data_IF_561483276561
#
_entry.id   IF_561483276561
#
_cell.length_a   1.000
_cell.length_b   1.000
_cell.length_c   1.000
_cell.angle_alpha   90.00
_cell.angle_beta   90.00
_cell.angle_gamma   90.00
#
_symmetry.space_group_name_H-M   'P 1'
#
loop_
_entity.id
_entity.type
_entity.pdbx_description
1 polymer ?
#
# COMPACT_ATOMS: atom_id res chain seq x y z
N UNK A 1 27.84 -14.58 -16.51
CA UNK A 1 26.61 -14.29 -15.57
C UNK A 1 26.08 -12.70 -16.37
N UNK A 2 24.73 -12.50 -16.96
CA UNK A 2 24.63 -10.72 -17.68
C UNK A 2 24.70 -9.83 -16.25
N UNK A 3 24.54 -8.39 -16.89
CA UNK A 3 24.70 -7.54 -15.42
C UNK A 3 23.47 -7.54 -14.61
N UNK A 4 23.84 -7.55 -13.51
CA UNK A 4 22.90 -7.71 -12.22
C UNK A 4 22.56 -6.56 -12.23
N UNK A 5 21.42 -6.08 -12.84
CA UNK A 5 20.26 -5.30 -12.44
C UNK A 5 19.22 -5.24 -11.31
N UNK A 6 19.09 -6.16 -10.76
CA UNK A 6 17.89 -6.62 -10.00
C UNK A 6 18.72 -6.27 -8.03
N UNK A 7 20.64 -6.16 -7.91
CA UNK A 7 21.20 -5.83 -6.95
C UNK A 7 20.76 -4.40 -6.51
N UNK A 8 20.95 -3.31 -7.28
CA UNK A 8 20.74 -2.02 -6.77
C UNK A 8 19.48 -1.77 -7.02
N UNK A 9 18.56 -2.24 -7.84
CA UNK A 9 17.29 -1.71 -7.63
C UNK A 9 16.01 -2.56 -6.75
N UNK A 10 16.71 -3.97 -6.19
CA UNK A 10 15.87 -4.28 -5.29
C UNK A 10 16.32 -4.15 -3.70
N UNK A 11 18.07 -3.89 -3.80
CA UNK A 11 18.63 -3.40 -2.34
C UNK A 11 18.92 -5.08 -1.45
N UNK A 12 18.51 -4.72 -0.06
CA UNK A 12 18.48 -5.26 0.52
C UNK A 12 17.25 -6.51 0.58
N UNK A 13 16.31 -6.59 -0.51
CA UNK A 13 15.25 -7.80 -0.82
C UNK A 13 16.32 -8.53 -2.13
N UNK A 14 17.16 -7.91 -2.39
CA UNK A 14 18.24 -9.23 -3.57
C UNK A 14 19.12 -9.44 -2.64
N UNK A 15 19.26 -8.96 -1.89
CA UNK A 15 20.51 -10.06 -0.72
C UNK A 15 19.98 -10.84 -0.13
N UNK A 16 18.61 -10.31 0.67
CA UNK A 16 17.57 -11.42 1.27
C UNK A 16 17.80 -13.05 0.18
N UNK A 17 17.63 -12.51 -1.32
CA UNK A 17 16.80 -13.72 -2.25
C UNK A 17 18.96 -14.38 -2.02
N UNK A 18 19.73 -13.75 -2.47
CA UNK A 18 21.08 -14.60 -2.74
C UNK A 18 21.56 -14.87 -1.13
N UNK A 19 21.15 -14.52 -0.15
CA UNK A 19 21.69 -15.16 1.18
C UNK A 19 20.65 -16.52 1.41
N UNK A 20 19.84 -16.57 1.03
CA UNK A 20 18.24 -17.59 1.22
C UNK A 20 18.69 -19.20 0.10
N UNK A 21 18.77 -18.69 -0.92
CA UNK A 21 19.06 -19.34 -2.17
C UNK A 21 20.13 -19.48 -2.76
N UNK A 22 21.45 -18.46 -2.02
CA UNK A 22 22.89 -18.82 -3.35
C UNK A 22 22.60 -17.72 -4.35
N UNK A 23 24.01 -17.47 -5.03
CA UNK A 23 23.92 -16.60 -6.45
C UNK A 23 23.21 -16.02 -6.98
N UNK A 24 23.24 -18.14 -7.57
CA UNK A 24 23.00 -18.18 -9.03
C UNK A 24 21.14 -18.30 -8.82
N UNK A 25 20.62 -18.62 -7.65
CA UNK A 25 19.02 -18.78 -7.34
C UNK A 25 18.26 -17.28 -7.41
N UNK A 26 19.40 -16.30 -6.31
CA UNK A 26 19.31 -15.59 -6.56
C UNK A 26 19.33 -14.52 -7.21
N UNK A 27 20.25 -14.37 -8.28
CA UNK A 27 20.30 -13.38 -9.62
C UNK A 27 18.76 -13.98 -10.34
N UNK A 28 18.80 -15.22 -10.29
CA UNK A 28 17.11 -15.14 -11.44
C UNK A 28 15.78 -14.56 -10.50
N UNK A 29 15.66 -15.23 -9.27
CA UNK A 29 14.80 -14.49 -8.57
C UNK A 29 14.76 -13.23 -8.44
N UNK A 30 15.95 -12.62 -8.54
CA UNK A 30 15.64 -10.93 -8.88
C UNK A 30 15.12 -10.35 -9.52
N UNK A 31 15.87 -10.35 -10.93
CA UNK A 31 15.32 -10.64 -12.18
C UNK A 31 13.91 -10.61 -12.44
N UNK A 32 13.32 -12.21 -12.11
CA UNK A 32 12.20 -12.54 -12.20
C UNK A 32 11.36 -11.74 -11.63
N UNK A 33 11.18 -11.29 -10.35
CA UNK A 33 10.55 -10.08 -9.37
C UNK A 33 10.57 -8.72 -9.95
N UNK A 34 11.52 -8.37 -10.48
CA UNK A 34 11.91 -6.95 -11.46
C UNK A 34 10.76 -6.91 -12.69
N UNK A 35 11.12 -8.06 -13.64
CA UNK A 35 9.77 -8.37 -14.61
C UNK A 35 8.33 -8.47 -14.35
N UNK A 36 8.22 -9.45 -13.24
CA UNK A 36 6.86 -9.26 -13.19
C UNK A 36 6.08 -7.62 -12.39
N UNK A 37 6.92 -7.04 -11.52
CA UNK A 37 6.53 -5.99 -11.06
C UNK A 37 6.39 -4.92 -12.27
N UNK A 38 7.93 -4.98 -13.08
CA UNK A 38 7.17 -4.07 -14.22
C UNK A 38 6.01 -4.70 -15.46
N UNK A 39 5.33 -5.85 -15.55
CA UNK A 39 4.23 -6.24 -15.97
C UNK A 39 2.87 -6.01 -15.13
N UNK A 40 3.04 -6.14 -13.94
CA UNK A 40 2.20 -5.72 -12.71
C UNK A 40 1.54 -4.50 -12.95
N UNK A 41 3.00 -3.76 -13.15
CA UNK A 41 2.39 -2.00 -12.99
C UNK A 41 2.04 -1.76 -14.66
N UNK A 42 2.59 -2.27 -15.44
CA UNK A 42 1.74 -1.75 -17.30
C UNK A 42 0.72 -2.72 -17.16
N UNK A 43 0.21 -3.49 -16.72
CA UNK A 43 -0.99 -4.31 -16.88
C UNK A 43 -2.00 -3.69 -16.28
N UNK A 44 -1.33 -3.28 -14.85
CA UNK A 44 -2.43 -2.16 -14.45
C UNK A 44 -2.80 -0.96 -15.01
N UNK A 45 -1.78 -0.37 -15.56
CA UNK A 45 -2.17 1.14 -16.01
C UNK A 45 -2.96 0.83 -17.08
N UNK A 46 -2.85 -0.22 -18.03
CA UNK A 46 -3.06 -0.11 -19.37
C UNK A 46 -4.70 -1.04 -19.16
N UNK A 47 -4.97 -1.53 -18.30
CA UNK A 47 -6.21 -1.49 -17.57
C UNK A 47 -7.09 -1.08 -16.43
N UNK A 48 -6.39 -0.08 -16.30
CA UNK A 48 -7.08 0.85 -15.19
C UNK A 48 -8.28 1.12 -15.08
N UNK A 49 -9.27 1.44 -16.16
CA UNK A 49 -10.63 1.63 -16.19
C UNK A 49 -11.12 0.41 -15.91
N UNK A 50 -10.98 -0.80 -16.11
CA UNK A 50 -11.48 -2.02 -15.36
C UNK A 50 -11.12 -2.66 -14.32
N UNK A 51 -10.01 -2.14 -13.70
CA UNK A 51 -9.58 -2.14 -12.19
C UNK A 51 -10.26 -1.60 -11.13
N UNK A 52 -10.01 0.03 -11.82
CA UNK A 52 -11.06 1.00 -11.57
C UNK A 52 -12.61 0.12 -11.20
N UNK A 53 -13.23 -0.18 -12.15
CA UNK A 53 -14.41 -0.78 -12.54
C UNK A 53 -14.70 -1.76 -10.91
N UNK A 54 -14.00 -2.84 -11.68
CA UNK A 54 -13.85 -3.99 -10.29
C UNK A 54 -13.70 -4.03 -9.15
N UNK A 55 -12.84 -2.85 -8.53
CA UNK A 55 -12.62 -2.63 -7.24
C UNK A 55 -13.48 -1.58 -6.43
N UNK A 56 -14.37 -1.04 -7.81
CA UNK A 56 -15.53 -0.02 -7.84
C UNK A 56 -14.65 1.35 -6.75
N UNK A 57 -13.58 1.68 -7.27
CA UNK A 57 -12.97 2.81 -7.10
C UNK A 57 -13.15 3.89 -7.82
N UNK A 58 -14.29 4.97 -7.34
CA UNK A 58 -15.03 6.13 -7.66
C UNK A 58 -14.32 7.01 -7.05
N UNK A 59 -14.30 8.32 -8.11
CA UNK A 59 -13.52 9.38 -6.90
C UNK A 59 -14.41 10.41 -5.72
N UNK A 60 -15.03 10.01 -5.93
CA UNK A 60 -15.93 9.75 -4.49
C UNK A 60 -14.88 9.22 -2.98
N UNK A 61 -14.95 8.06 -3.74
CA UNK A 61 -14.19 6.90 -3.04
C UNK A 61 -12.59 7.42 -2.55
N UNK A 62 -12.42 7.79 -3.42
CA UNK A 62 -10.56 8.34 -3.68
C UNK A 62 -10.38 9.41 -2.97
N UNK A 63 -11.34 10.91 -3.11
CA UNK A 63 -11.41 11.76 -2.17
C UNK A 63 -11.49 11.13 -0.83
N UNK A 64 -12.42 10.36 -0.50
CA UNK A 64 -13.22 9.77 0.99
C UNK A 64 -12.13 8.86 1.58
N UNK A 65 -11.20 8.60 0.96
CA UNK A 65 -9.79 7.96 1.18
C UNK A 65 -8.27 8.78 2.09
N UNK A 66 -8.40 9.60 0.93
CA UNK A 66 -7.60 11.27 1.36
C UNK A 66 -8.09 12.23 2.22
N UNK A 67 -9.19 12.06 2.52
CA UNK A 67 -9.87 12.70 3.77
C UNK A 67 -9.45 11.78 5.18
N UNK A 68 -9.63 10.67 4.99
CA UNK A 68 -9.47 9.89 6.03
C UNK A 68 -8.06 9.67 6.70
N UNK A 69 -6.78 9.26 5.24
CA UNK A 69 -5.76 9.13 5.47
C UNK A 69 -5.43 10.79 6.79
N UNK A 70 -5.93 11.77 5.94
CA UNK A 70 -5.64 12.72 6.68
C UNK A 70 -6.27 13.17 7.93
N UNK A 71 -7.51 12.75 8.06
CA UNK A 71 -8.15 12.64 9.61
C UNK A 71 -7.47 12.23 10.77
N UNK A 72 -7.00 10.98 10.23
CA UNK A 72 -6.39 9.97 11.14
C UNK A 72 -4.61 10.11 11.56
N UNK A 73 -3.77 10.98 10.33
CA UNK A 73 -2.91 11.69 10.91
C UNK A 73 -2.86 12.77 11.68
N UNK A 74 -4.07 13.59 11.46
CA UNK A 74 -4.47 14.84 12.21
C UNK A 74 -4.52 13.91 13.96
N UNK A 75 -5.32 12.87 14.22
CA UNK A 75 -6.26 12.12 14.95
C UNK A 75 -4.54 11.98 16.00
N UNK A 76 -3.88 11.00 15.24
CA UNK A 76 -2.42 10.86 15.60
C UNK A 76 -1.30 11.78 16.43
N UNK A 77 -1.22 12.98 15.86
CA UNK A 77 -0.35 13.87 16.38
C UNK A 77 -1.50 14.44 17.46
N UNK A 78 -3.02 14.79 17.09
CA UNK A 78 -3.29 15.31 18.36
C UNK A 78 -3.45 14.43 19.94
N UNK A 79 -3.64 13.13 19.39
CA UNK A 79 -3.82 12.14 20.56
C UNK A 79 -2.12 12.04 21.01
N UNK A 80 -1.10 12.21 20.36
CA UNK A 80 0.04 12.46 21.28
C UNK A 80 0.56 13.79 21.90
N UNK A 81 -0.02 14.43 21.49
CA UNK A 81 0.42 15.97 21.74
C UNK A 81 -0.55 16.57 22.65
N UNK A 82 -1.14 16.38 22.81
CA UNK A 82 -2.53 16.95 23.27
C UNK A 82 -2.72 15.97 24.29
N UNK A 83 -3.04 14.58 24.49
CA UNK A 83 -3.68 13.72 25.37
C UNK A 83 -2.54 12.50 25.87
N UNK A 84 -0.95 13.22 25.56
CA UNK A 84 -0.28 11.74 26.45
C UNK A 84 0.09 10.68 25.57
N UNK A 85 -0.87 10.06 24.60
CA UNK A 85 -0.63 9.02 24.17
C UNK A 85 0.64 8.50 23.94
N UNK A 86 1.19 7.22 23.73
CA UNK A 86 2.20 6.50 23.68
C UNK A 86 2.22 6.41 22.29
N UNK A 87 3.43 6.37 21.07
CA UNK A 87 3.31 6.65 19.92
C UNK A 87 2.13 5.20 19.12
N UNK A 88 2.44 4.14 20.00
CA UNK A 88 1.48 2.66 19.49
C UNK A 88 -0.16 2.68 19.72
N UNK A 89 -0.38 3.69 21.16
CA UNK A 89 -1.88 3.72 21.54
C UNK A 89 -2.17 4.83 20.70
N UNK A 90 -1.41 5.86 20.64
CA UNK A 90 -2.45 6.78 19.38
C UNK A 90 -2.86 6.48 17.99
N UNK A 91 -1.50 5.57 17.44
CA UNK A 91 -2.17 4.67 15.83
C UNK A 91 -3.16 3.84 16.34
N UNK A 92 -3.17 3.39 17.21
CA UNK A 92 -4.38 1.86 17.25
C UNK A 92 -5.88 2.77 17.87
N UNK A 93 -5.64 3.76 18.19
CA UNK A 93 -6.92 4.68 18.67
C UNK A 93 -6.96 5.63 17.30
N UNK A 94 -6.60 5.93 16.72
CA UNK A 94 -6.54 6.72 15.12
C UNK A 94 -7.44 5.86 14.32
N UNK A 95 -6.82 4.72 14.24
CA UNK A 95 -6.86 3.88 13.31
C UNK A 95 -8.14 3.02 13.65
N UNK A 96 -8.62 3.07 14.63
CA UNK A 96 -10.29 2.24 15.38
C UNK A 96 -10.73 3.54 15.00
N UNK A 97 -10.91 4.68 15.54
CA UNK A 97 -11.67 5.72 15.16
C UNK A 97 -12.10 6.26 13.40
N UNK A 98 -11.07 6.16 12.62
CA UNK A 98 -11.38 6.53 11.52
C UNK A 98 -12.10 5.18 10.84
N UNK A 99 -11.19 4.01 10.80
CA UNK A 99 -11.83 2.79 10.39
C UNK A 99 -13.62 2.37 10.78
N UNK A 100 -13.81 2.79 11.87
CA UNK A 100 -15.62 3.03 12.36
C UNK A 100 -15.75 3.99 11.79
N UNK A 101 -15.24 5.58 11.16
CA UNK A 101 -16.24 6.36 10.37
C UNK A 101 -16.14 5.77 8.98
N UNK A 102 -14.79 5.41 8.63
CA UNK A 102 -14.75 4.57 7.24
C UNK A 102 -16.19 3.84 6.73
N UNK A 103 -16.37 2.62 8.34
CA UNK A 103 -17.40 1.71 7.97
C UNK A 103 -19.10 2.34 8.24
N UNK A 104 -19.21 3.65 8.92
CA UNK A 104 -20.31 4.40 8.51
C UNK A 104 -20.51 4.98 7.51
N UNK A 105 -19.56 5.14 7.30
CA UNK A 105 -19.75 6.40 5.28
C UNK A 105 -20.02 5.15 4.64
N UNK A 106 -19.24 4.36 4.10
CA UNK A 106 -19.33 2.94 3.60
C UNK A 106 -20.60 2.60 3.42
N UNK A 107 -21.69 1.97 4.59
CA UNK A 107 -22.94 1.95 4.70
C UNK A 107 -24.42 2.90 4.03
N UNK A 108 -23.97 3.79 4.18
CA UNK A 108 -24.90 5.35 3.38
C UNK A 108 -24.43 5.53 2.07
N UNK A 109 -23.52 4.70 1.63
CA UNK A 109 -22.74 4.88 -0.07
C UNK A 109 -23.83 4.04 -0.45
N UNK A 110 -24.87 4.85 -1.65
CA UNK A 110 -25.75 4.21 -2.71
C UNK A 110 -24.66 3.10 -3.28
N UNK A 111 -25.37 2.18 -2.96
CA UNK A 111 -24.56 1.01 -3.97
C UNK A 111 -25.32 1.45 -5.50
N UNK A 112 -24.83 1.02 -6.18
CA UNK A 112 -25.14 1.01 -7.94
C UNK A 112 -25.83 -0.35 -7.93
N UNK A 113 -27.02 0.34 -8.32
CA UNK A 113 -28.67 -0.36 -8.84
C UNK A 113 -28.06 -0.80 -10.24
#
# INVERSE_FOLDING_TARGET
MAANVAEPLLGSLYTLFVDAFGPTVGWWLGHTTLVVTILMVYTTITNWEKIRYGFGITDSRVAAWLTLLAVTGGQVILYQNHFGFPPSGAFITAISVSGYLWWQWYQFEPHKS
#
